data_IF_364808710422
#
_entry.id   IF_364808710422
#
_cell.length_a   1.000
_cell.length_b   1.000
_cell.length_c   1.000
_cell.angle_alpha   90.00
_cell.angle_beta   90.00
_cell.angle_gamma   90.00
#
_symmetry.space_group_name_H-M   'P 1'
#
loop_
_entity.id
_entity.type
_entity.pdbx_description
1 polymer ?
#
# COMPACT_ATOMS: atom_id res chain seq x y z
N UNK A 1 -12.01 -8.26 5.62
CA UNK A 1 -11.51 -9.20 6.42
C UNK A 1 -9.98 -9.45 6.69
N UNK A 2 -8.89 -10.26 7.99
CA UNK A 2 -7.47 -9.74 8.14
C UNK A 2 -7.04 -10.59 7.89
N UNK A 3 -5.52 -10.63 6.88
CA UNK A 3 -4.68 -12.21 7.89
C UNK A 3 -4.24 -11.85 8.95
N UNK A 4 -2.93 -12.60 9.03
CA UNK A 4 -2.06 -12.83 10.64
C UNK A 4 -1.17 -11.39 9.79
N UNK A 5 -0.94 -10.95 11.34
CA UNK A 5 -0.06 -9.71 11.69
C UNK A 5 1.66 -9.91 11.33
N UNK A 6 2.05 -9.34 10.55
CA UNK A 6 3.60 -9.77 10.36
C UNK A 6 4.70 -9.60 11.38
N UNK A 7 3.99 -9.89 12.59
CA UNK A 7 4.87 -9.21 13.83
C UNK A 7 5.42 -10.57 14.39
N UNK A 8 7.09 -10.48 14.21
CA UNK A 8 7.55 -11.61 14.72
C UNK A 8 7.72 -11.64 16.05
N UNK A 9 7.38 -10.30 17.37
CA UNK A 9 7.22 -10.58 18.48
C UNK A 9 6.39 -11.31 18.89
N UNK A 10 5.00 -11.53 18.14
CA UNK A 10 3.79 -11.82 18.94
C UNK A 10 3.54 -12.78 18.28
N UNK A 11 3.71 -13.30 16.75
CA UNK A 11 2.89 -14.05 16.12
C UNK A 11 3.88 -14.95 15.87
N UNK A 12 5.08 -14.96 16.15
CA UNK A 12 6.42 -16.24 15.21
C UNK A 12 6.28 -17.17 16.55
N UNK A 13 5.99 -18.15 16.30
CA UNK A 13 6.36 -19.26 17.21
C UNK A 13 7.64 -19.99 17.97
N UNK A 14 7.73 -19.99 18.85
CA UNK A 14 9.01 -20.91 19.80
C UNK A 14 10.16 -22.14 18.66
N UNK A 15 10.64 -21.51 18.65
CA UNK A 15 11.84 -22.13 17.75
C UNK A 15 11.33 -22.42 15.78
N UNK A 16 10.51 -21.44 15.83
CA UNK A 16 10.25 -20.71 14.22
C UNK A 16 11.75 -19.88 13.72
N UNK A 17 12.14 -20.23 12.20
CA UNK A 17 13.46 -19.68 11.67
C UNK A 17 12.14 -18.20 10.86
N UNK A 18 12.98 -17.09 10.48
CA UNK A 18 12.54 -16.43 9.49
C UNK A 18 11.37 -16.69 8.59
N UNK A 19 11.99 -17.50 8.04
CA UNK A 19 11.97 -17.96 6.53
C UNK A 19 10.60 -18.99 6.93
N UNK A 20 10.40 -19.59 7.98
CA UNK A 20 9.07 -20.48 8.22
C UNK A 20 8.49 -19.74 8.40
N UNK A 21 8.56 -18.26 9.42
CA UNK A 21 7.45 -17.29 9.94
C UNK A 21 6.70 -16.64 8.31
N UNK A 22 7.60 -16.68 7.82
CA UNK A 22 7.10 -15.82 6.37
C UNK A 22 6.70 -16.52 5.34
N UNK A 23 7.02 -18.38 5.65
CA UNK A 23 6.00 -18.84 4.83
C UNK A 23 4.94 -19.63 5.53
N UNK A 24 4.74 -19.28 6.54
CA UNK A 24 3.72 -19.64 7.59
C UNK A 24 2.40 -18.26 6.91
N UNK A 25 2.59 -16.58 7.16
CA UNK A 25 2.37 -15.91 7.46
C UNK A 25 1.41 -15.87 5.78
N UNK A 26 2.54 -16.14 4.73
CA UNK A 26 1.52 -16.34 3.42
C UNK A 26 1.47 -17.00 3.38
N UNK A 27 1.33 -18.66 3.78
CA UNK A 27 0.22 -19.64 3.84
C UNK A 27 -1.29 -19.06 4.52
N UNK A 28 -0.85 -18.47 5.62
CA UNK A 28 -2.55 -17.99 6.18
C UNK A 28 -3.24 -17.47 5.15
N UNK A 29 -2.31 -16.54 4.59
CA UNK A 29 -3.07 -15.52 3.22
C UNK A 29 -3.82 -16.24 2.05
N UNK A 30 -2.81 -17.25 1.89
CA UNK A 30 -3.38 -18.01 0.61
C UNK A 30 -4.45 -18.95 0.92
N UNK A 31 -4.85 -19.55 2.31
CA UNK A 31 -5.71 -20.25 2.83
C UNK A 31 -7.18 -19.26 3.35
N UNK A 32 -6.26 -18.05 3.42
CA UNK A 32 -7.53 -17.61 3.44
C UNK A 32 -8.40 -17.09 1.99
N UNK A 33 -7.73 -16.32 1.11
CA UNK A 33 -8.40 -16.60 -0.42
C UNK A 33 -8.83 -17.57 -0.98
N UNK A 34 -8.41 -18.86 -0.76
CA UNK A 34 -8.85 -20.24 -1.24
C UNK A 34 -10.61 -20.54 -0.12
N UNK A 35 -10.24 -19.97 1.32
CA UNK A 35 -11.99 -20.29 1.70
C UNK A 35 -12.88 -19.03 1.22
N UNK A 36 -12.55 -18.22 1.29
CA UNK A 36 -13.42 -17.26 0.80
C UNK A 36 -13.54 -17.15 -0.64
N UNK A 37 -12.95 -17.74 -1.67
CA UNK A 37 -13.22 -17.98 -3.12
C UNK A 37 -12.64 -16.69 -3.47
N UNK A 38 -11.47 -16.66 -4.16
CA UNK A 38 -10.77 -15.97 -4.97
C UNK A 38 -11.21 -14.86 -5.69
N UNK A 39 -12.22 -15.41 -7.28
CA UNK A 39 -13.02 -14.20 -7.34
C UNK A 39 -13.66 -13.13 -6.71
N UNK A 40 -14.10 -13.50 -5.55
CA UNK A 40 -14.40 -12.40 -4.57
C UNK A 40 -13.56 -11.25 -3.89
N UNK A 41 -12.61 -11.77 -3.82
CA UNK A 41 -11.62 -10.73 -3.32
C UNK A 41 -10.62 -9.78 -4.02
N UNK A 42 -11.08 -8.44 -4.10
CA UNK A 42 -10.67 -7.77 -5.37
C UNK A 42 -9.13 -6.85 -4.97
N UNK A 43 -8.73 -6.79 -3.58
CA UNK A 43 -7.59 -6.57 -3.55
C UNK A 43 -6.78 -6.67 -1.99
N UNK A 44 -5.77 -6.86 -1.65
CA UNK A 44 -5.14 -6.38 -0.34
C UNK A 44 -4.76 -5.48 -0.19
N UNK A 45 -4.47 -5.09 1.20
CA UNK A 45 -4.01 -3.44 1.22
C UNK A 45 -3.05 -3.40 2.56
N UNK A 46 -1.82 -3.39 2.67
CA UNK A 46 -1.20 -3.28 3.89
C UNK A 46 -0.06 -1.87 3.62
N UNK A 47 0.25 -1.08 4.87
CA UNK A 47 1.34 -0.22 5.44
C UNK A 47 2.72 -1.80 4.91
N UNK A 48 3.83 -0.32 4.29
CA UNK A 48 5.02 -1.02 4.47
C UNK A 48 5.39 -1.45 5.19
N UNK A 49 5.74 -0.47 7.11
CA UNK A 49 5.55 -0.98 7.77
C UNK A 49 4.52 -0.08 8.71
N UNK A 50 3.83 -1.07 9.49
CA UNK A 50 2.48 -0.80 10.01
C UNK A 50 2.64 0.18 11.55
N UNK A 51 2.24 0.98 11.20
CA UNK A 51 2.98 2.47 12.08
C UNK A 51 1.47 2.59 13.52
N UNK A 52 0.56 2.41 13.10
CA UNK A 52 -0.75 2.59 14.05
C UNK A 52 -0.45 1.41 14.85
N UNK A 53 -0.60 0.08 14.47
CA UNK A 53 0.41 -1.11 15.18
C UNK A 53 1.27 -1.14 16.08
N UNK A 54 1.72 -0.21 16.38
CA UNK A 54 2.95 0.04 16.59
C UNK A 54 4.78 -0.45 16.36
N UNK A 55 4.67 0.37 15.35
CA UNK A 55 5.39 0.32 14.51
C UNK A 55 6.26 -1.31 14.18
N UNK A 56 6.08 -1.31 13.17
CA UNK A 56 6.00 -2.82 12.73
C UNK A 56 6.65 -3.53 11.69
N UNK A 57 8.02 -3.24 12.01
CA UNK A 57 8.48 -4.04 10.08
C UNK A 57 8.45 -5.10 9.96
N UNK A 58 7.93 -5.66 8.33
CA UNK A 58 7.90 -7.18 8.04
C UNK A 58 8.66 -7.43 7.95
N UNK A 59 8.99 -9.03 8.63
CA UNK A 59 10.11 -9.76 8.57
C UNK A 59 10.32 -10.32 6.80
N UNK A 60 11.83 -9.96 6.88
CA UNK A 60 12.85 -9.98 5.97
C UNK A 60 11.89 -10.92 4.52
N UNK A 61 11.76 -10.46 3.18
CA UNK A 61 11.00 -11.63 2.23
C UNK A 61 9.47 -11.65 2.35
N UNK A 62 8.42 -10.87 3.35
CA UNK A 62 7.47 -10.92 3.76
C UNK A 62 6.42 -10.40 2.27
N UNK A 63 6.85 -9.45 1.70
CA UNK A 63 6.22 -8.82 0.53
C UNK A 63 6.64 -9.72 -0.66
N UNK A 64 7.43 -10.21 -0.44
CA UNK A 64 7.80 -11.16 -1.88
C UNK A 64 6.86 -12.23 -2.36
N UNK A 65 6.87 -12.87 -0.79
CA UNK A 65 5.78 -13.74 -0.55
C UNK A 65 4.21 -13.67 -0.81
N UNK A 66 4.15 -12.48 -0.11
CA UNK A 66 2.99 -12.28 -0.46
C UNK A 66 2.42 -11.36 -1.81
N UNK A 67 3.19 -11.07 -2.53
CA UNK A 67 3.03 -10.48 -4.39
C UNK A 67 3.00 -11.46 -5.00
N UNK A 68 3.88 -13.00 -4.41
CA UNK A 68 3.31 -13.99 -5.60
C UNK A 68 2.29 -14.80 -5.43
N UNK A 69 1.23 -14.51 -3.90
CA UNK A 69 -0.20 -14.80 -4.42
C UNK A 69 -0.54 -14.28 -4.70
N UNK A 70 -0.45 -12.73 -4.34
CA UNK A 70 -1.51 -11.90 -4.92
C UNK A 70 -1.69 -11.84 -6.30
N UNK A 71 -0.58 -12.53 -7.34
CA UNK A 71 -0.27 -12.43 -8.55
C UNK A 71 -1.43 -13.67 -9.13
N UNK A 72 -0.89 -14.90 -8.03
CA UNK A 72 -1.50 -16.19 -8.35
C UNK A 72 -2.89 -16.23 -8.90
N UNK A 73 -3.98 -15.46 -8.08
CA UNK A 73 -5.38 -14.87 -7.73
C UNK A 73 -5.74 -13.45 -8.53
N UNK A 74 -4.72 -12.97 -9.08
CA UNK A 74 -5.64 -11.76 -10.15
C UNK A 74 -5.80 -10.84 -8.88
N UNK A 75 -5.67 -11.10 -7.57
CA UNK A 75 -5.66 -9.85 -6.22
C UNK A 75 -5.02 -8.38 -6.93
N UNK A 76 -5.25 -7.61 -6.36
CA UNK A 76 -4.59 -6.15 -6.49
C UNK A 76 -3.51 -6.06 -5.32
N UNK A 77 -2.92 -4.86 -5.26
CA UNK A 77 -1.95 -4.73 -4.37
C UNK A 77 -1.86 -3.66 -3.56
N UNK A 78 -2.60 -3.26 -2.51
CA UNK A 78 -2.49 -1.83 -2.27
C UNK A 78 -1.60 -1.52 -1.40
N UNK A 79 -1.05 -0.16 -1.41
CA UNK A 79 0.73 -0.03 -0.49
C UNK A 79 0.11 1.61 -0.03
N UNK A 80 0.23 1.33 1.40
CA UNK A 80 -0.55 2.57 2.23
C UNK A 80 0.56 3.11 2.46
N UNK A 81 1.16 3.82 1.92
CA UNK A 81 2.11 5.09 1.92
C UNK A 81 1.88 6.59 2.96
N UNK A 82 0.45 6.49 3.60
CA UNK A 82 0.16 7.38 4.32
C UNK A 82 1.18 7.90 5.51
N UNK A 83 2.01 7.30 5.94
CA UNK A 83 2.98 7.13 7.09
C UNK A 83 4.50 6.52 6.23
N UNK A 84 4.64 5.96 5.45
CA UNK A 84 5.70 5.78 5.21
C UNK A 84 6.19 6.79 4.15
N UNK A 85 5.46 7.15 3.19
CA UNK A 85 5.45 8.22 2.03
C UNK A 85 6.78 9.22 2.29
N UNK A 86 7.30 9.54 1.46
CA UNK A 86 8.01 10.97 1.15
C UNK A 86 9.41 10.64 2.46
N UNK A 87 10.04 9.74 2.16
CA UNK A 87 11.58 9.77 3.07
C UNK A 87 11.75 9.16 4.53
N UNK A 88 9.99 8.79 5.09
CA UNK A 88 10.01 8.23 6.29
C UNK A 88 10.92 7.22 7.08
N UNK A 89 11.24 5.77 6.01
CA UNK A 89 11.86 4.97 5.91
C UNK A 89 12.89 4.87 5.11
N UNK A 90 14.04 6.16 4.94
CA UNK A 90 15.31 6.07 4.33
C UNK A 90 15.02 6.10 3.01
N UNK A 91 13.93 5.61 2.12
CA UNK A 91 13.61 5.41 0.95
C UNK A 91 12.59 7.16 0.74
N UNK A 92 12.25 7.28 -0.67
CA UNK A 92 11.03 8.24 -0.97
C UNK A 92 10.00 7.36 -0.46
N UNK A 93 9.63 6.55 -0.76
CA UNK A 93 8.48 5.47 -0.79
C UNK A 93 8.63 4.20 0.40
N UNK A 94 7.86 3.90 0.97
CA UNK A 94 8.11 2.75 1.99
C UNK A 94 8.55 1.30 1.14
N UNK A 95 7.62 1.30 0.01
CA UNK A 95 7.50 0.20 -0.74
C UNK A 95 9.04 -0.07 -0.95
N UNK A 96 9.94 0.71 -1.58
CA UNK A 96 11.10 0.67 -1.88
C UNK A 96 12.10 -0.32 -1.05
N UNK A 97 11.74 0.32 0.24
CA UNK A 97 12.16 -0.65 1.39
C UNK A 97 12.33 -1.58 1.65
N UNK A 98 11.52 -2.59 1.15
CA UNK A 98 9.85 -3.15 1.41
C UNK A 98 10.31 -4.35 0.02
N UNK A 99 10.37 -4.14 -1.33
CA UNK A 99 10.55 -4.29 -2.26
C UNK A 99 8.62 -4.76 -3.11
N UNK A 100 7.99 -3.70 -2.48
CA UNK A 100 6.85 -4.20 -3.05
C UNK A 100 6.13 -3.20 -4.00
N UNK A 101 5.69 -4.07 -5.41
CA UNK A 101 4.84 -3.23 -6.46
C UNK A 101 4.32 -3.29 -6.48
N UNK A 102 3.41 -2.69 -5.66
CA UNK A 102 1.60 -2.02 -5.88
C UNK A 102 0.64 -2.28 -7.28
N UNK A 103 0.15 -1.86 -7.08
CA UNK A 103 -0.86 -1.41 -8.54
C UNK A 103 -1.36 -0.24 -7.81
N UNK A 104 -2.06 0.12 -6.56
CA UNK A 104 -2.12 1.80 -5.94
C UNK A 104 -1.29 1.91 -4.64
N UNK A 105 -1.00 3.48 -4.43
CA UNK A 105 -0.62 3.68 -3.48
C UNK A 105 -1.67 4.89 -2.74
N UNK A 106 -1.94 4.33 -1.34
CA UNK A 106 -2.38 5.84 -1.00
C UNK A 106 -1.48 6.78 -0.14
N UNK A 107 -1.49 8.09 -0.53
CA UNK A 107 -0.55 9.37 0.45
C UNK A 107 -1.36 10.21 1.10
N UNK A 108 -0.70 10.41 2.53
CA UNK A 108 -1.21 11.79 2.81
C UNK A 108 -0.21 12.60 3.77
N UNK A 109 -0.24 12.75 5.21
CA UNK A 109 1.05 13.22 5.59
C UNK A 109 1.92 14.12 5.27
N UNK A 110 2.77 13.19 4.94
CA UNK A 110 4.35 14.18 4.75
C UNK A 110 3.89 14.94 2.91
N UNK A 111 2.72 14.02 2.30
CA UNK A 111 2.54 15.36 1.27
C UNK A 111 2.83 16.31 1.55
N UNK A 112 2.55 16.93 2.23
CA UNK A 112 2.51 18.51 2.32
C UNK A 112 3.20 19.08 3.97
N UNK A 113 3.96 17.75 4.30
CA UNK A 113 4.36 17.46 5.63
C UNK A 113 3.23 18.13 7.21
N UNK A 114 2.28 17.80 6.74
CA UNK A 114 0.76 18.58 7.38
C UNK A 114 0.68 20.17 7.48
N UNK A 115 0.99 21.00 6.31
CA UNK A 115 1.07 22.39 6.30
C UNK A 115 -0.82 22.26 5.76
N UNK A 116 -0.81 21.09 4.80
CA UNK A 116 -2.41 21.61 4.55
C UNK A 116 -2.90 20.19 4.20
N UNK A 117 -4.43 20.03 4.79
CA UNK A 117 -5.26 19.04 4.63
C UNK A 117 -5.47 18.52 2.67
N UNK A 118 -4.04 17.28 3.06
CA UNK A 118 -4.50 17.02 1.48
C UNK A 118 -3.72 15.41 1.36
N UNK A 119 -4.63 14.59 0.87
CA UNK A 119 -4.56 13.28 0.36
C UNK A 119 -4.50 12.78 -1.34
N UNK A 120 -3.57 11.86 -1.73
CA UNK A 120 -3.86 11.54 -3.11
C UNK A 120 -3.93 9.68 -3.26
N UNK A 121 -4.65 9.22 -4.19
CA UNK A 121 -4.38 8.04 -4.75
C UNK A 121 -3.64 7.80 -6.21
N UNK A 122 -2.36 7.05 -5.95
CA UNK A 122 -1.43 6.91 -7.44
C UNK A 122 -2.43 5.51 -7.71
N UNK A 123 -2.42 5.75 -9.20
CA UNK A 123 -2.72 4.21 -9.80
C UNK A 123 -1.91 3.87 -11.07
N UNK A 124 -2.09 2.47 -11.12
CA UNK A 124 -1.32 1.47 -12.51
C UNK A 124 -2.09 2.31 -13.74
N UNK A 125 -1.51 2.27 -14.40
CA UNK A 125 -2.03 2.07 -15.84
C UNK A 125 -3.11 1.13 -15.84
N UNK A 126 -2.72 -0.25 -15.19
CA UNK A 126 -3.92 -1.08 -15.43
C UNK A 126 -5.64 -0.69 -15.16
N UNK A 127 -5.43 0.25 -13.71
CA UNK A 127 -6.25 0.63 -13.17
C UNK A 127 -7.10 1.75 -14.13
N UNK A 128 -6.08 2.74 -14.76
CA UNK A 128 -6.39 3.81 -15.18
C UNK A 128 -7.30 3.52 -16.47
N UNK A 129 -6.79 2.32 -17.12
CA UNK A 129 -7.15 1.59 -18.31
C UNK A 129 -8.53 0.95 -17.83
N UNK A 130 -9.12 0.49 -16.79
CA UNK A 130 -9.83 -0.26 -16.28
C UNK A 130 -11.31 0.67 -16.15
N UNK A 131 -11.03 2.19 -15.80
CA UNK A 131 -11.83 3.18 -15.47
C UNK A 131 -12.39 4.05 -16.92
N UNK A 132 -11.23 4.02 -18.07
CA UNK A 132 -11.51 4.34 -19.08
C UNK A 132 -12.64 3.51 -19.75
N UNK A 133 -12.06 2.07 -20.03
CA UNK A 133 -13.34 1.55 -20.35
C UNK A 133 -14.68 1.39 -20.34
N UNK A 134 -14.65 1.34 -18.53
CA UNK A 134 -16.09 1.69 -17.77
C UNK A 134 -16.17 2.84 -18.24
N UNK A 135 -15.74 3.77 -18.92
CA UNK A 135 -16.68 5.47 -19.30
C UNK A 135 -16.71 5.29 -20.43
N UNK A 136 -16.17 4.11 -21.40
CA UNK A 136 -16.55 4.55 -23.15
C UNK A 136 -18.23 3.66 -23.31
N UNK A 137 -18.74 2.99 -22.06
CA UNK A 137 -19.88 2.75 -22.07
C UNK A 137 -21.20 3.95 -21.80
N UNK A 138 -20.48 5.33 -22.05
CA UNK A 138 -21.55 6.50 -21.90
C UNK A 138 -21.63 6.19 -20.33
N UNK A 139 -20.91 5.79 -19.17
CA UNK A 139 -20.94 5.74 -18.30
C UNK A 139 -19.89 6.64 -17.87
N UNK A 140 -19.87 7.60 -16.68
CA UNK A 140 -18.94 8.26 -16.01
C UNK A 140 -18.55 7.62 -14.55
N UNK A 141 -17.17 7.96 -14.27
CA UNK A 141 -16.62 7.59 -12.99
C UNK A 141 -17.05 8.41 -12.19
N UNK A 142 -18.27 8.39 -11.65
CA UNK A 142 -18.69 9.48 -10.72
C UNK A 142 -18.28 9.49 -8.59
N UNK A 143 -17.12 9.94 -9.20
CA UNK A 143 -16.43 9.78 -8.28
C UNK A 143 -15.54 11.06 -7.75
N UNK A 144 -16.05 11.84 -6.82
CA UNK A 144 -14.72 13.21 -6.20
C UNK A 144 -15.87 13.63 -5.31
N UNK A 145 -14.67 14.80 -4.78
CA UNK A 145 -14.90 15.61 -3.53
C UNK A 145 -15.01 17.14 -3.90
N UNK A 146 -15.69 18.03 -3.21
CA UNK A 146 -15.75 19.46 -3.85
C UNK A 146 -14.56 20.18 -3.81
N UNK A 147 -13.59 19.68 -2.93
CA UNK A 147 -11.91 19.79 -2.74
C UNK A 147 -11.01 19.23 -3.21
N UNK A 148 -11.57 18.42 -4.24
CA UNK A 148 -10.61 18.05 -5.01
C UNK A 148 -9.34 18.65 -6.25
N UNK A 149 -8.17 18.23 -5.45
CA UNK A 149 -7.21 18.61 -6.37
C UNK A 149 -7.55 20.33 -5.81
N UNK A 150 -7.64 20.94 -4.47
CA UNK A 150 -7.64 22.14 -4.13
C UNK A 150 -6.20 22.85 -4.37
N UNK A 151 -6.47 24.02 -4.83
CA UNK A 151 -5.13 24.77 -5.53
C UNK A 151 -3.91 24.97 -4.46
N UNK A 152 -4.74 25.92 -3.12
CA UNK A 152 -3.91 26.07 -1.83
C UNK A 152 -2.83 24.47 -1.83
N UNK A 153 -3.58 23.62 -1.59
CA UNK A 153 -2.43 21.99 -1.30
C UNK A 153 -2.40 21.74 -1.77
N UNK A 154 -2.46 21.76 -3.43
CA UNK A 154 -1.55 21.33 -4.15
C UNK A 154 -0.28 22.60 -4.46
N UNK A 155 0.03 23.46 -4.35
CA UNK A 155 0.99 24.90 -4.20
C UNK A 155 1.73 24.49 -3.19
N UNK A 156 1.07 23.78 -1.76
CA UNK A 156 2.00 23.00 -0.44
C UNK A 156 2.69 22.06 -1.05
N UNK A 157 1.81 21.33 -1.53
CA UNK A 157 2.73 20.03 -1.69
C UNK A 157 4.00 19.98 -2.59
N UNK A 158 3.65 20.79 -3.69
CA UNK A 158 4.48 21.01 -4.77
C UNK A 158 5.98 21.38 -3.77
N UNK A 159 5.93 22.82 -3.05
CA UNK A 159 6.99 22.82 -2.07
C UNK A 159 7.45 22.45 -1.43
N UNK A 160 6.38 21.41 -0.76
CA UNK A 160 6.93 20.41 0.50
C UNK A 160 7.91 19.32 -0.12
N UNK A 161 7.40 18.77 -1.36
CA UNK A 161 8.24 18.00 -2.32
C UNK A 161 9.56 18.38 -2.62
N UNK A 162 9.66 19.86 -3.26
CA UNK A 162 11.22 20.36 -3.99
C UNK A 162 12.01 20.58 -2.72
N UNK A 163 11.40 20.71 -1.63
CA UNK A 163 12.17 21.23 -0.13
C UNK A 163 12.91 19.13 0.37
N UNK A 164 11.97 18.26 0.46
CA UNK A 164 12.35 17.26 0.27
C UNK A 164 13.92 16.76 -0.75
N UNK A 165 13.75 17.21 -2.05
CA UNK A 165 14.42 17.29 -3.04
C UNK A 165 15.89 17.69 -3.02
N UNK A 166 15.79 19.05 -1.80
CA UNK A 166 16.91 19.70 -2.04
C UNK A 166 17.58 19.11 -0.49
N UNK A 167 17.17 18.43 -0.07
CA UNK A 167 17.77 17.85 1.43
C UNK A 167 18.21 16.34 0.71
N UNK A 168 18.15 15.67 -0.26
CA UNK A 168 19.01 14.70 -0.53
C UNK A 168 19.88 14.66 -1.57
#
# INVERSE_FOLDING_TARGET
IHTLCPNAYRVKLPGESETEFVARLAGELERMILREGPDTIAAFIAEPVIAGGGIIPPPEGYFEAVQKILAKYDILCLDDEVVCGFGRTGNWFGRETVCMAPDMMSLAKGITSSYFPLAAVIVSPKILEAVERYNEGGTSFGHGFTNAAHPVGAAVAAETIAIYEELD
#
